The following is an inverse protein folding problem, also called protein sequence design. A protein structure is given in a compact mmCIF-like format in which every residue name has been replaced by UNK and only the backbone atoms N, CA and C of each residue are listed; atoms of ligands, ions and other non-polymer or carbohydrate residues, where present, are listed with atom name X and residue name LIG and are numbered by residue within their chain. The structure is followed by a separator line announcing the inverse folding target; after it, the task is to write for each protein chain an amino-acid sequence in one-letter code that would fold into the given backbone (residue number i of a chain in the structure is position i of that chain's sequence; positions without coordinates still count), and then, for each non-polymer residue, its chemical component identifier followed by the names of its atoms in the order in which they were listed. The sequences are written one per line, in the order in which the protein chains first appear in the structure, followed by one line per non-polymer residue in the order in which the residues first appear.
data_IF_942454942890
#
_entry.id   IF_942454942890
#
_cell.length_a   1.000
_cell.length_b   1.000
_cell.length_c   1.000
_cell.angle_alpha   90.00
_cell.angle_beta   90.00
_cell.angle_gamma   90.00
#
_symmetry.space_group_name_H-M   'P 1'
#
loop_
_entity.id
_entity.type
_entity.pdbx_description
1 polymer ?
#
# COMPACT_ATOMS: atom_id res chain seq x y z
N UNK A 1 3.61 10.64 -10.84
CA UNK A 1 3.46 9.97 -9.15
C UNK A 1 3.93 11.21 -9.03
N UNK A 2 3.59 11.69 -7.82
CA UNK A 2 4.56 12.71 -6.92
C UNK A 2 5.14 11.94 -6.03
N UNK A 3 6.02 11.04 -5.87
CA UNK A 3 6.57 10.03 -4.79
C UNK A 3 7.17 11.14 -3.18
N UNK A 4 6.94 12.17 -3.56
CA UNK A 4 7.52 13.05 -2.45
C UNK A 4 6.39 13.17 -1.51
N UNK A 5 5.01 12.63 -1.52
CA UNK A 5 4.52 12.12 -0.96
C UNK A 5 4.01 10.81 -0.37
N UNK A 6 5.25 9.67 -0.56
CA UNK A 6 5.25 8.69 -0.06
C UNK A 6 6.21 8.40 1.47
N UNK A 7 5.72 8.03 2.27
CA UNK A 7 6.83 7.78 3.62
C UNK A 7 8.53 7.46 2.85
N UNK A 8 9.12 7.77 3.82
CA UNK A 8 10.57 8.21 3.67
C UNK A 8 11.17 6.97 3.49
N UNK A 9 10.68 5.76 4.21
CA UNK A 9 11.00 4.88 3.83
C UNK A 9 9.66 3.38 4.69
N UNK A 10 9.66 2.08 3.93
CA UNK A 10 8.50 1.07 4.47
C UNK A 10 8.81 0.01 3.33
N UNK A 11 7.76 -0.59 3.35
CA UNK A 11 7.49 -1.66 2.21
C UNK A 11 6.87 -1.07 0.90
N UNK A 12 7.41 -1.62 -0.49
CA UNK A 12 6.84 -1.33 -1.70
C UNK A 12 6.06 -2.41 -1.60
N UNK A 13 4.85 -2.54 -1.93
CA UNK A 13 4.39 -3.32 -2.78
C UNK A 13 3.72 -3.12 -4.51
N UNK A 14 4.32 -3.38 -5.16
CA UNK A 14 4.27 -2.99 -6.84
C UNK A 14 3.78 -3.47 -7.92
N UNK A 15 2.51 -3.61 -8.97
CA UNK A 15 1.95 -4.62 -9.51
C UNK A 15 2.33 -3.99 -10.68
N UNK A 16 3.04 -4.82 -11.54
CA UNK A 16 3.34 -4.73 -12.87
C UNK A 16 2.57 -5.52 -13.73
N UNK A 17 2.51 -5.06 -14.92
CA UNK A 17 1.79 -6.17 -16.03
C UNK A 17 2.34 -7.34 -15.94
N UNK A 18 3.88 -7.70 -15.25
CA UNK A 18 4.89 -8.76 -16.32
C UNK A 18 5.26 -9.25 -14.86
N UNK A 19 5.01 -8.59 -13.85
CA UNK A 19 5.82 -9.00 -12.56
C UNK A 19 4.82 -8.30 -11.32
N UNK A 20 5.16 -8.94 -10.20
CA UNK A 20 4.92 -8.07 -8.72
C UNK A 20 6.13 -8.13 -7.58
N UNK A 21 6.23 -7.22 -7.45
CA UNK A 21 7.31 -6.60 -6.50
C UNK A 21 7.06 -6.74 -4.94
N UNK A 22 7.63 -7.26 -4.50
CA UNK A 22 7.36 -6.55 -2.69
C UNK A 22 8.50 -7.02 -1.95
N UNK A 23 8.98 -5.78 -1.34
CA UNK A 23 10.27 -5.32 -0.53
C UNK A 23 10.32 -3.61 -0.08
N UNK A 24 11.19 -3.54 1.04
CA UNK A 24 11.56 -2.33 1.05
C UNK A 24 11.63 -1.30 0.25
N UNK A 25 12.12 -0.17 0.58
CA UNK A 25 11.82 0.72 -0.07
C UNK A 25 12.88 1.83 0.95
N UNK A 26 13.48 2.91 0.55
CA UNK A 26 13.82 3.86 0.92
C UNK A 26 13.41 5.05 -0.76
N UNK A 27 12.76 6.01 0.07
CA UNK A 27 12.09 7.21 -0.95
C UNK A 27 13.04 7.40 -2.22
N UNK A 28 14.45 7.67 -1.17
CA UNK A 28 15.34 8.86 -1.86
C UNK A 28 16.02 8.08 -3.22
N UNK A 29 15.87 6.57 -2.74
CA UNK A 29 16.30 5.37 -4.41
C UNK A 29 15.69 4.71 -4.84
N UNK A 30 14.32 5.40 -4.79
CA UNK A 30 12.84 5.13 -5.63
C UNK A 30 13.38 5.37 -7.10
N UNK A 31 13.60 4.86 -7.55
CA UNK A 31 14.01 5.44 -9.21
C UNK A 31 13.40 4.52 -10.17
N UNK A 32 11.86 4.60 -10.75
CA UNK A 32 11.59 4.32 -11.52
C UNK A 32 12.20 4.64 -12.95
N UNK A 33 12.32 3.41 -13.85
CA UNK A 33 12.98 3.53 -14.95
C UNK A 33 11.42 3.75 -15.90
N UNK A 34 11.84 4.15 -16.96
CA UNK A 34 10.49 4.50 -17.79
C UNK A 34 9.64 3.12 -18.47
N UNK A 35 11.05 2.38 -18.84
CA UNK A 35 10.12 1.00 -19.37
C UNK A 35 8.99 0.07 -18.09
N UNK A 36 9.70 0.44 -16.75
CA UNK A 36 9.00 -0.02 -15.73
C UNK A 36 7.61 0.61 -15.08
N UNK A 37 7.92 2.44 -15.32
CA UNK A 37 6.46 3.06 -14.81
C UNK A 37 5.15 2.63 -16.19
N UNK A 38 6.16 2.59 -17.41
CA UNK A 38 5.04 2.30 -18.68
C UNK A 38 4.04 0.52 -18.10
N UNK A 39 4.98 -0.25 -17.52
CA UNK A 39 4.41 -1.23 -17.67
C UNK A 39 3.70 -1.92 -15.91
N UNK A 40 3.95 -0.40 -15.29
CA UNK A 40 3.40 -0.36 -13.63
C UNK A 40 1.99 -0.29 -13.44
N UNK A 41 0.54 -0.78 -12.85
CA UNK A 41 -0.74 -0.74 -12.65
C UNK A 41 -0.74 -0.67 -11.67
N UNK A 42 -0.16 -0.81 -10.37
CA UNK A 42 -0.28 -0.23 -8.87
C UNK A 42 0.95 -0.17 -8.23
N UNK A 43 0.76 0.20 -7.21
CA UNK A 43 1.84 1.12 -6.41
C UNK A 43 1.18 1.62 -5.49
N UNK A 44 1.63 0.89 -4.30
CA UNK A 44 1.82 0.71 -2.65
C UNK A 44 2.95 1.24 -2.36
N UNK A 45 3.30 2.35 -1.69
CA UNK A 45 4.36 2.49 -0.77
C UNK A 45 4.06 2.92 0.77
N UNK A 46 4.09 2.22 1.96
CA UNK A 46 3.70 2.35 2.83
C UNK A 46 4.07 2.02 3.83
N UNK A 47 4.51 2.14 5.42
CA UNK A 47 5.05 2.45 6.55
C UNK A 47 4.16 2.17 7.22
N UNK A 48 4.32 2.64 8.74
CA UNK A 48 3.33 1.76 9.95
C UNK A 48 2.22 3.08 10.21
N UNK A 49 2.29 4.16 9.55
CA UNK A 49 1.53 5.33 9.74
C UNK A 49 0.22 5.34 8.59
N UNK A 50 1.22 5.59 7.23
CA UNK A 50 0.98 6.43 6.02
C UNK A 50 0.80 5.28 4.86
N UNK A 51 0.25 5.45 3.76
CA UNK A 51 0.39 4.62 2.30
C UNK A 51 -0.16 5.88 1.17
N UNK A 52 0.95 5.89 0.56
CA UNK A 52 0.85 6.13 -0.86
C UNK A 52 0.85 5.64 -1.97
N UNK A 53 -0.63 5.44 -2.36
CA UNK A 53 -1.29 4.74 -3.57
C UNK A 53 -1.30 5.29 -4.58
N UNK A 54 -0.59 4.61 -5.62
CA UNK A 54 -0.83 5.11 -7.32
C UNK A 54 -1.68 3.87 -8.01
N UNK A 55 -2.43 4.06 -8.59
CA UNK A 55 -3.67 2.82 -9.19
C UNK A 55 -3.61 3.26 -10.70
N UNK A 56 -3.08 2.79 -11.61
CA UNK A 56 -3.69 3.08 -13.20
C UNK A 56 -4.24 2.01 -13.69
N UNK A 57 -6.20 3.21 -13.84
CA UNK A 57 -7.03 2.56 -14.35
C UNK A 57 -7.26 2.98 -15.94
N UNK A 58 -8.22 2.16 -16.51
CA UNK A 58 -8.87 2.02 -18.15
C UNK A 58 -8.54 3.75 -18.37
N UNK A 59 -9.32 4.71 -17.38
CA UNK A 59 -9.42 6.30 -17.94
C UNK A 59 -8.61 7.02 -16.60
N UNK A 60 -7.05 7.11 -16.88
CA UNK A 60 -6.90 8.33 -15.72
C UNK A 60 -5.80 7.28 -14.77
N UNK A 61 -5.59 7.87 -14.12
CA UNK A 61 -4.39 7.25 -12.90
C UNK A 61 -5.07 7.76 -11.40
N UNK A 62 -5.37 7.36 -10.48
CA UNK A 62 -5.51 7.62 -9.25
C UNK A 62 -4.19 7.66 -8.22
N UNK A 63 -4.15 8.71 -7.53
CA UNK A 63 -2.85 8.64 -6.78
C UNK A 63 -3.59 9.96 -5.70
N UNK A 64 -3.54 9.00 -4.20
CA UNK A 64 -3.23 9.52 -3.06
C UNK A 64 -2.71 8.81 -1.86
N UNK A 65 -2.70 9.95 -0.41
CA UNK A 65 -2.18 9.29 0.75
C UNK A 65 -3.26 9.13 1.54
N UNK A 66 -3.16 8.15 1.96
CA UNK A 66 -3.76 7.06 3.03
C UNK A 66 -3.68 7.15 4.39
N UNK A 67 -4.02 7.87 5.60
CA UNK A 67 -3.72 7.63 6.71
C UNK A 67 -4.94 7.65 7.60
N UNK A 68 -4.64 7.72 9.00
CA UNK A 68 -5.56 8.28 9.73
C UNK A 68 -5.66 9.49 10.39
N UNK A 69 -5.06 9.93 9.61
CA UNK A 69 -5.60 11.71 10.05
C UNK A 69 -5.96 11.93 8.37
N UNK A 70 -6.18 11.16 7.40
CA UNK A 70 -6.75 11.70 6.18
C UNK A 70 -8.24 11.50 5.70
N UNK A 71 -8.83 10.22 6.11
CA UNK A 71 -9.62 9.43 6.40
C UNK A 71 -10.26 9.87 6.74
N UNK A 72 -11.59 10.02 6.77
CA UNK A 72 -12.94 10.13 7.80
C UNK A 72 -13.51 8.41 7.94
N UNK A 73 -13.53 8.27 9.53
CA UNK A 73 -14.12 6.63 9.88
C UNK A 73 -14.92 7.34 11.32
N UNK A 74 -15.28 6.22 11.43
CA UNK A 74 -15.84 6.14 12.33
C UNK A 74 -15.46 4.48 13.42
N UNK A 75 -15.24 3.65 12.72
CA UNK A 75 -14.63 2.74 13.08
C UNK A 75 -13.31 1.89 12.83
N UNK A 76 -12.59 1.01 12.60
CA UNK A 76 -11.72 0.14 11.87
C UNK A 76 -10.98 -0.91 12.73
N UNK A 77 -11.09 -1.87 11.80
CA UNK A 77 -10.92 -3.43 11.55
C UNK A 77 -9.64 -3.85 10.84
N UNK A 78 -8.52 -4.05 11.56
CA UNK A 78 -7.52 -4.57 11.12
C UNK A 78 -7.12 -5.66 11.10
N UNK A 79 -6.98 -6.37 9.51
CA UNK A 79 -6.74 -7.83 9.52
C UNK A 79 -5.26 -8.40 9.09
N UNK A 80 -4.66 -9.36 9.84
CA UNK A 80 -2.96 -9.55 10.07
C UNK A 80 -3.19 -10.62 8.35
N UNK A 81 -2.44 -10.22 7.51
CA UNK A 81 -2.21 -11.48 6.46
C UNK A 81 -0.73 -11.59 6.06
N UNK A 82 -1.02 -13.29 6.52
CA UNK A 82 0.68 -13.54 5.73
C UNK A 82 1.63 -14.02 4.91
N UNK A 83 2.66 -13.21 3.94
CA UNK A 83 2.82 -13.15 3.40
C UNK A 83 3.62 -14.95 2.61
N UNK A 84 3.72 -15.10 1.33
CA UNK A 84 4.24 -16.63 0.91
C UNK A 84 5.37 -16.36 0.44
N UNK A 85 6.13 -15.73 0.97
CA UNK A 85 7.18 -16.21 0.59
C UNK A 85 8.10 -16.57 1.79
N UNK A 86 7.78 -18.41 2.22
CA UNK A 86 8.21 -18.83 3.21
C UNK A 86 8.86 -20.08 2.42
N UNK A 87 10.18 -20.14 0.69
CA UNK A 87 10.53 -20.81 0.06
C UNK A 87 11.53 -20.03 -0.17
N UNK A 88 12.36 -20.39 0.64
CA UNK A 88 14.22 -20.31 0.39
C UNK A 88 14.73 -19.11 0.73
N UNK A 89 15.67 -18.63 1.33
CA UNK A 89 17.19 -18.34 1.41
C UNK A 89 17.02 -16.40 2.12
N UNK A 90 16.34 -16.12 2.23
CA UNK A 90 15.98 -14.50 2.63
C UNK A 90 15.64 -14.37 4.11
N UNK A 91 15.52 -15.21 4.79
CA UNK A 91 14.49 -15.38 6.17
C UNK A 91 15.04 -13.60 7.04
N UNK A 92 15.81 -13.17 6.61
CA UNK A 92 16.32 -12.20 7.84
C UNK A 92 15.76 -11.33 7.68
N UNK A 93 15.01 -10.14 7.38
CA UNK A 93 14.75 -9.07 6.74
C UNK A 93 13.31 -8.74 7.00
N UNK A 94 11.88 -9.64 7.06
CA UNK A 94 11.06 -8.95 7.04
C UNK A 94 10.36 -10.03 7.75
N UNK A 95 9.18 -8.62 8.57
CA UNK A 95 7.70 -9.77 8.70
C UNK A 95 7.02 -10.49 7.70
N UNK A 96 6.83 -11.69 8.12
CA UNK A 96 5.95 -12.82 7.18
C UNK A 96 4.36 -11.92 6.90
N UNK A 97 4.45 -10.92 6.96
CA UNK A 97 2.81 -10.43 7.49
C UNK A 97 2.91 -8.63 7.04
N UNK A 98 1.75 -8.63 6.57
CA UNK A 98 1.26 -7.23 6.11
C UNK A 98 -0.16 -6.64 6.97
N UNK A 99 -0.41 -5.52 7.68
CA UNK A 99 -1.53 -5.29 8.28
C UNK A 99 -2.75 -4.98 7.26
N UNK A 100 -3.85 -5.07 6.89
CA UNK A 100 -4.72 -4.13 6.48
C UNK A 100 -5.82 -3.65 7.20
N UNK A 101 -5.40 -2.51 7.37
CA UNK A 101 -6.49 -1.46 8.02
C UNK A 101 -7.54 -0.95 7.38
N UNK A 102 -8.44 -1.67 7.51
CA UNK A 102 -10.18 -1.28 7.19
C UNK A 102 -10.44 0.18 7.80
N UNK A 103 -10.71 0.89 6.89
CA UNK A 103 -11.61 2.29 7.13
C UNK A 103 -13.26 1.99 7.74
N UNK A 104 -13.73 1.91 8.43
CA UNK A 104 -15.05 1.87 8.65
C UNK A 104 -16.38 3.29 8.52
N UNK A 105 -17.50 3.51 7.68
CA UNK A 105 -18.65 4.19 7.78
C UNK A 105 -19.71 3.78 8.14
N UNK A 106 -20.64 4.06 8.79
CA UNK A 106 -22.69 3.69 8.55
C UNK A 106 -22.86 4.62 7.80
N UNK A 107 -23.64 4.32 7.08
CA UNK A 107 -25.02 5.37 6.40
C UNK A 107 -26.07 5.49 7.54
N UNK A 108 -27.33 6.20 7.15
CA UNK A 108 -28.47 6.78 7.67
C UNK A 108 -29.09 5.19 8.13
N UNK A 109 -29.02 4.28 7.77
CA UNK A 109 -29.68 2.87 7.80
C UNK A 109 -29.15 2.07 8.66
N UNK A 110 -27.55 2.72 9.05
CA UNK A 110 -26.56 1.95 9.98
C UNK A 110 -25.64 0.69 9.08
N UNK A 111 -25.91 1.02 7.66
CA UNK A 111 -25.40 -0.36 6.75
C UNK A 111 -24.20 0.32 7.08
N UNK A 112 -22.61 -0.75 7.43
CA UNK A 112 -21.62 -0.57 6.93
C UNK A 112 -20.88 -0.76 5.82
N UNK A 113 -20.32 0.19 5.70
CA UNK A 113 -19.43 0.23 4.08
C UNK A 113 -18.25 0.76 4.64
N UNK A 114 -16.83 -0.07 3.85
CA UNK A 114 -15.63 0.24 3.86
C UNK A 114 -15.52 1.69 2.76
N UNK A 115 -15.18 2.80 3.60
CA UNK A 115 -14.92 3.65 1.83
C UNK A 115 -13.37 3.48 1.89
N UNK A 116 -12.44 3.17 2.47
CA UNK A 116 -10.76 3.18 2.00
C UNK A 116 -10.21 1.79 3.25
N UNK A 117 -9.21 1.30 2.75
CA UNK A 117 -8.15 0.53 3.71
C UNK A 117 -6.51 1.50 3.37
N UNK A 118 -5.85 1.20 4.18
CA UNK A 118 -4.60 0.92 4.01
C UNK A 118 -3.78 -0.14 4.45
N UNK A 119 -2.71 -0.75 3.63
CA UNK A 119 -1.76 -1.39 4.20
C UNK A 119 -0.40 -0.54 5.00
N UNK A 120 -0.35 -1.51 5.80
CA UNK A 120 0.34 -0.95 7.29
C UNK A 120 1.87 -2.34 7.26
N UNK A 121 2.97 -1.80 7.28
CA UNK A 121 4.13 -2.60 7.64
C UNK A 121 4.01 -3.16 9.14
N UNK A 122 4.10 -4.15 9.72
CA UNK A 122 4.41 -4.41 10.79
C UNK A 122 5.59 -4.77 11.05
N UNK A 123 6.12 -3.96 12.28
CA UNK A 123 7.39 -4.29 12.91
C UNK A 123 7.30 -5.31 13.87
#
# INVERSE_FOLDING_TARGET
MNLSQAPEQGIMYALYRNKVVYQPYIRENLMLQEDEEKNLLELHLFDAKEEYRYVKMRKGTVETVISDATVMYEDQYVERIVTLDSRDDMKEAYNDCVEVVNYITYDENDLMTIQNYRLKEVQ
#
